data_IF_738108190735
#
_entry.id   IF_738108190735
#
_cell.length_a   1.000
_cell.length_b   1.000
_cell.length_c   1.000
_cell.angle_alpha   90.00
_cell.angle_beta   90.00
_cell.angle_gamma   90.00
#
_symmetry.space_group_name_H-M   'P 1'
#
loop_
_entity.id
_entity.type
_entity.pdbx_description
1 polymer ?
#
# COMPACT_ATOMS: atom_id res chain seq x y z
N UNK A 1 0.91 2.28 57.64
CA UNK A 1 1.47 1.38 56.45
C UNK A 1 0.50 1.81 55.24
N UNK A 2 0.72 2.17 54.49
CA UNK A 2 0.59 3.09 53.11
C UNK A 2 0.21 1.61 52.46
N UNK A 3 -0.86 1.41 51.64
CA UNK A 3 -1.09 1.13 50.42
C UNK A 3 -1.65 1.61 49.33
N UNK A 4 -0.74 2.46 48.64
CA UNK A 4 -0.42 3.00 47.59
C UNK A 4 -1.29 2.16 46.66
N UNK A 5 -2.59 3.02 45.17
CA UNK A 5 -3.15 2.21 44.59
C UNK A 5 -3.29 3.60 43.74
N UNK A 6 -2.69 3.01 42.36
CA UNK A 6 -2.48 3.51 41.21
C UNK A 6 -2.56 2.20 40.16
N UNK A 7 -3.17 2.12 38.97
CA UNK A 7 -4.10 3.11 38.57
C UNK A 7 -4.24 2.44 36.46
N UNK A 8 -5.95 1.93 37.06
CA UNK A 8 -6.45 1.69 35.80
C UNK A 8 -6.70 3.15 34.69
N UNK A 9 -5.66 3.16 33.68
CA UNK A 9 -6.42 4.18 32.57
C UNK A 9 -7.46 3.82 32.01
N UNK A 10 -8.92 4.53 32.13
CA UNK A 10 -10.01 4.23 30.90
C UNK A 10 -9.80 5.37 30.26
N UNK A 11 -9.33 4.76 29.20
CA UNK A 11 -9.43 6.33 27.91
C UNK A 11 -11.00 6.35 27.85
N UNK A 12 -12.13 7.13 28.27
CA UNK A 12 -13.00 7.76 27.65
C UNK A 12 -12.80 8.12 26.55
N UNK A 13 -13.43 8.15 24.88
CA UNK A 13 -13.65 8.54 24.20
C UNK A 13 -14.81 9.77 24.48
N UNK A 14 -14.83 11.12 24.34
CA UNK A 14 -15.99 11.79 24.95
C UNK A 14 -16.52 12.14 23.39
N UNK A 15 -17.86 12.39 23.27
CA UNK A 15 -18.16 12.52 22.08
C UNK A 15 -18.59 14.57 22.03
N UNK A 16 -17.83 15.01 20.63
CA UNK A 16 -17.68 16.20 20.93
C UNK A 16 -19.75 16.87 19.99
N UNK A 17 -20.25 16.91 20.88
CA UNK A 17 -21.61 18.24 20.80
C UNK A 17 -21.37 18.86 21.86
N UNK A 18 -21.64 20.36 21.02
CA UNK A 18 -21.48 21.60 22.13
C UNK A 18 -22.69 22.22 21.79
N UNK A 19 -23.68 21.86 23.06
CA UNK A 19 -24.88 23.08 22.71
C UNK A 19 -24.39 24.73 23.16
N UNK A 20 -24.98 25.46 21.98
CA UNK A 20 -24.98 26.66 21.82
C UNK A 20 -25.99 27.08 23.02
N UNK A 21 -25.25 27.49 24.21
CA UNK A 21 -25.87 28.88 24.80
C UNK A 21 -25.33 30.01 24.58
N UNK A 22 -26.55 30.91 24.40
CA UNK A 22 -26.19 32.53 24.33
C UNK A 22 -27.29 32.82 25.41
N UNK A 23 -26.22 33.05 26.68
CA UNK A 23 -26.48 34.28 27.63
C UNK A 23 -26.85 35.50 27.07
N UNK A 24 -27.69 36.52 28.26
CA UNK A 24 -28.58 37.39 28.17
C UNK A 24 -28.48 38.63 27.43
N UNK A 25 -28.24 38.95 26.45
CA UNK A 25 -27.85 40.30 26.44
C UNK A 25 -28.58 41.59 25.29
N UNK A 26 -29.24 42.28 25.43
CA UNK A 26 -30.82 42.82 24.82
C UNK A 26 -30.21 42.73 23.91
N UNK A 27 -31.30 42.26 22.52
CA UNK A 27 -31.11 42.08 21.24
C UNK A 27 -32.10 43.10 20.79
N UNK A 28 -31.85 43.94 19.86
CA UNK A 28 -32.92 44.23 18.99
C UNK A 28 -33.53 43.96 18.11
N UNK A 29 -35.25 43.74 17.99
CA UNK A 29 -36.06 42.71 17.70
C UNK A 29 -35.49 42.64 16.22
N UNK A 30 -34.95 43.60 15.64
CA UNK A 30 -34.59 43.50 14.16
C UNK A 30 -33.48 42.49 13.82
N UNK A 31 -32.74 42.24 14.64
CA UNK A 31 -31.37 41.21 14.51
C UNK A 31 -32.01 39.61 14.61
N UNK A 32 -33.13 39.69 15.67
CA UNK A 32 -33.53 38.21 16.12
C UNK A 32 -34.25 37.72 14.96
N UNK A 33 -35.23 38.63 13.89
CA UNK A 33 -35.70 37.93 12.82
C UNK A 33 -34.16 37.60 11.89
N UNK A 34 -33.73 38.02 11.79
CA UNK A 34 -32.22 38.08 11.11
C UNK A 34 -31.55 36.80 11.14
N UNK A 35 -31.63 36.17 12.84
CA UNK A 35 -30.75 35.06 12.85
C UNK A 35 -31.89 34.16 12.93
N UNK A 36 -33.20 33.96 13.49
CA UNK A 36 -34.69 33.13 13.17
C UNK A 36 -34.78 33.11 11.74
N UNK A 37 -33.97 33.90 10.45
CA UNK A 37 -34.21 33.54 9.24
C UNK A 37 -32.90 33.02 8.31
N UNK A 38 -31.62 32.95 9.11
CA UNK A 38 -30.19 32.63 9.08
C UNK A 38 -30.61 31.36 9.43
N UNK A 39 -31.05 31.08 10.72
CA UNK A 39 -31.43 29.72 11.42
C UNK A 39 -32.03 28.56 10.50
N UNK A 40 -33.49 28.96 9.76
CA UNK A 40 -34.51 29.06 8.65
C UNK A 40 -33.89 28.28 7.63
N UNK A 41 -32.79 29.04 6.99
CA UNK A 41 -32.33 29.50 6.02
C UNK A 41 -30.88 28.26 6.16
N UNK A 42 -30.29 27.92 7.50
CA UNK A 42 -29.55 26.90 7.72
C UNK A 42 -29.73 25.37 7.97
N UNK A 43 -31.15 25.41 8.35
CA UNK A 43 -31.94 24.37 8.88
C UNK A 43 -32.70 23.86 6.79
N UNK A 44 -32.73 24.88 6.37
CA UNK A 44 -33.22 24.74 4.57
C UNK A 44 -31.75 24.39 3.86
N UNK A 45 -30.66 24.73 4.16
CA UNK A 45 -29.79 24.56 3.63
C UNK A 45 -29.07 22.91 4.02
N UNK A 46 -29.32 22.73 5.20
CA UNK A 46 -28.63 21.69 5.87
C UNK A 46 -29.52 20.49 5.13
N UNK A 47 -31.66 20.81 4.74
CA UNK A 47 -32.06 20.33 4.46
C UNK A 47 -31.97 20.07 2.90
N UNK A 48 -31.30 20.79 2.14
CA UNK A 48 -30.66 21.00 0.87
C UNK A 48 -29.55 19.95 0.45
N UNK A 49 -28.30 20.11 1.82
CA UNK A 49 -27.65 19.10 0.98
C UNK A 49 -27.55 17.74 1.61
N UNK A 50 -28.56 17.56 2.30
CA UNK A 50 -29.85 15.90 2.48
C UNK A 50 -30.09 15.88 0.96
N UNK A 51 -31.06 16.66 0.77
CA UNK A 51 -31.93 16.56 -0.45
C UNK A 51 -30.86 16.94 -1.65
N UNK A 52 -29.69 16.75 -1.84
CA UNK A 52 -28.98 17.13 -2.91
C UNK A 52 -27.56 16.06 -3.02
N UNK A 53 -27.42 15.24 -1.47
CA UNK A 53 -26.84 13.92 -1.39
C UNK A 53 -27.35 13.22 -1.68
N UNK A 54 -28.56 12.97 -2.06
CA UNK A 54 -30.01 11.57 -2.49
C UNK A 54 -29.46 11.14 -4.18
N UNK A 55 -28.28 11.16 -4.37
CA UNK A 55 -28.12 10.40 -5.71
C UNK A 55 -28.70 9.32 -5.88
N UNK A 56 -29.44 8.32 -6.76
CA UNK A 56 -30.11 7.33 -6.79
C UNK A 56 -28.81 6.49 -6.81
N UNK A 57 -28.21 6.09 -5.98
CA UNK A 57 -26.88 5.06 -6.15
C UNK A 57 -26.91 3.58 -6.89
N UNK A 58 -26.31 4.18 -8.17
CA UNK A 58 -26.16 2.81 -9.52
C UNK A 58 -24.91 2.45 -9.44
N UNK A 59 -24.66 0.90 -9.10
CA UNK A 59 -23.30 0.58 -9.72
C UNK A 59 -23.59 -0.11 -10.94
N UNK A 60 -22.28 0.35 -11.77
CA UNK A 60 -22.34 -0.68 -12.97
C UNK A 60 -21.46 -1.64 -12.91
N UNK A 61 -21.79 -2.99 -13.32
CA UNK A 61 -21.21 -4.05 -12.76
C UNK A 61 -21.25 -4.66 -14.19
N UNK A 62 -20.30 -5.66 -14.21
CA UNK A 62 -20.66 -6.57 -15.25
C UNK A 62 -20.92 -7.95 -15.12
N UNK A 63 -21.88 -8.49 -15.84
CA UNK A 63 -22.60 -9.82 -15.55
C UNK A 63 -21.67 -10.61 -16.14
N UNK A 64 -21.56 -12.12 -15.67
CA UNK A 64 -20.84 -13.04 -16.46
C UNK A 64 -21.32 -14.39 -16.33
N UNK A 65 -22.17 -14.74 -17.17
CA UNK A 65 -22.40 -16.49 -17.12
C UNK A 65 -21.85 -17.52 -17.86
N UNK A 66 -20.90 -18.10 -16.47
CA UNK A 66 -20.23 -19.40 -17.09
C UNK A 66 -20.30 -20.51 -17.65
N UNK A 67 -21.69 -20.54 -17.70
CA UNK A 67 -22.40 -21.67 -18.58
C UNK A 67 -21.98 -22.09 -19.68
N UNK A 68 -21.53 -21.09 -20.61
CA UNK A 68 -21.30 -20.87 -22.14
C UNK A 68 -19.89 -21.59 -22.02
N UNK A 69 -19.33 -22.39 -21.21
CA UNK A 69 -17.73 -22.95 -20.94
C UNK A 69 -17.91 -24.40 -22.39
N UNK A 70 -18.51 -24.14 -23.47
CA UNK A 70 -18.05 -24.83 -24.56
C UNK A 70 -16.60 -24.62 -24.97
N UNK A 71 -15.82 -25.26 -24.76
CA UNK A 71 -14.28 -26.03 -25.50
C UNK A 71 -13.57 -24.81 -26.27
N UNK A 72 -13.75 -23.74 -26.39
CA UNK A 72 -12.70 -22.73 -27.47
C UNK A 72 -12.83 -21.12 -26.59
N UNK A 73 -11.47 -21.26 -26.26
CA UNK A 73 -10.95 -19.99 -26.30
C UNK A 73 -11.24 -19.14 -24.61
N UNK A 74 -10.36 -18.69 -23.96
CA UNK A 74 -10.25 -17.99 -22.89
C UNK A 74 -10.90 -16.45 -22.69
N UNK A 75 -11.41 -16.19 -23.86
CA UNK A 75 -11.62 -14.99 -24.75
C UNK A 75 -13.36 -14.80 -25.14
N UNK A 76 -13.86 -16.05 -25.04
CA UNK A 76 -15.36 -15.68 -25.53
C UNK A 76 -16.24 -16.11 -24.06
N UNK A 77 -15.73 -15.16 -22.82
CA UNK A 77 -17.08 -15.16 -21.70
C UNK A 77 -17.85 -13.95 -22.15
N UNK A 78 -19.40 -14.49 -22.54
CA UNK A 78 -20.16 -13.28 -22.67
C UNK A 78 -20.29 -12.59 -21.48
N UNK A 79 -19.95 -11.18 -21.73
CA UNK A 79 -20.20 -9.95 -20.62
C UNK A 79 -20.81 -9.54 -21.25
N UNK A 80 -22.27 -9.56 -20.16
CA UNK A 80 -22.89 -8.64 -20.42
C UNK A 80 -23.15 -7.48 -19.46
N UNK A 81 -23.51 -6.22 -19.52
CA UNK A 81 -23.27 -4.74 -18.82
C UNK A 81 -24.57 -5.38 -17.87
N UNK A 82 -24.62 -4.68 -16.73
CA UNK A 82 -25.31 -4.97 -15.83
C UNK A 82 -25.07 -3.60 -14.84
N UNK A 83 -26.94 -3.56 -14.20
CA UNK A 83 -27.11 -2.10 -13.26
C UNK A 83 -27.20 -2.99 -11.50
N UNK A 84 -26.39 -2.68 -10.50
CA UNK A 84 -26.82 -2.93 -9.80
C UNK A 84 -27.63 -1.63 -8.84
N UNK A 85 -29.26 -1.89 -8.37
CA UNK A 85 -29.45 -0.39 -7.85
C UNK A 85 -29.35 -0.77 -6.81
N UNK A 86 -29.27 0.13 -5.67
CA UNK A 86 -29.24 0.48 -4.08
C UNK A 86 -30.26 1.19 -4.08
N UNK A 87 -31.57 0.29 -3.67
CA UNK A 87 -32.39 1.00 -3.43
C UNK A 87 -32.30 2.07 -1.67
N UNK A 88 -32.86 3.50 -2.37
CA UNK A 88 -32.33 4.06 -1.40
C UNK A 88 -34.07 5.33 -1.64
N UNK A 89 -34.95 5.03 -2.67
CA UNK A 89 -36.20 5.71 -2.81
C UNK A 89 -36.78 4.85 -3.05
N UNK A 90 -38.62 5.48 -3.53
CA UNK A 90 -39.59 4.21 -3.08
C UNK A 90 -39.97 4.15 -5.02
N UNK A 91 -38.83 5.00 -6.20
CA UNK A 91 -39.30 5.01 -7.01
C UNK A 91 -37.71 5.05 -8.10
N UNK A 92 -37.78 3.90 -8.99
CA UNK A 92 -36.79 4.33 -10.10
C UNK A 92 -36.60 5.53 -10.99
N UNK A 93 -35.73 6.19 -11.41
CA UNK A 93 -35.92 7.02 -12.46
C UNK A 93 -35.59 6.79 -14.08
N UNK A 94 -37.00 7.11 -14.76
CA UNK A 94 -36.99 6.92 -16.00
C UNK A 94 -35.13 7.32 -16.96
N UNK A 95 -34.67 7.93 -16.19
CA UNK A 95 -33.69 8.80 -16.44
C UNK A 95 -32.43 7.58 -17.10
N UNK A 96 -32.14 6.84 -16.48
CA UNK A 96 -30.97 5.46 -16.00
C UNK A 96 -30.92 4.51 -17.27
N UNK A 97 -31.72 4.34 -17.81
CA UNK A 97 -32.23 3.33 -18.63
C UNK A 97 -31.38 3.10 -19.98
N UNK A 98 -30.51 2.44 -20.15
CA UNK A 98 -29.62 2.05 -21.47
C UNK A 98 -30.18 0.80 -21.75
N UNK A 99 -31.18 0.44 -22.68
CA UNK A 99 -31.67 -0.70 -22.94
C UNK A 99 -31.08 -1.81 -23.33
N UNK A 100 -29.93 -1.90 -23.49
CA UNK A 100 -28.60 -3.16 -23.21
C UNK A 100 -28.34 -3.28 -22.02
N UNK A 101 -28.69 -4.84 -21.26
CA UNK A 101 -28.28 -4.76 -19.97
C UNK A 101 -29.23 -5.51 -18.64
N UNK A 102 -29.08 -6.21 -17.47
CA UNK A 102 -29.42 -7.04 -16.44
C UNK A 102 -29.65 -6.03 -15.52
N UNK A 103 -30.57 -5.91 -15.04
CA UNK A 103 -30.89 -4.88 -13.82
C UNK A 103 -31.22 -5.65 -12.38
N UNK A 104 -30.24 -5.24 -11.66
CA UNK A 104 -29.95 -6.11 -10.38
C UNK A 104 -30.69 -5.20 -9.62
N UNK A 105 -32.30 -5.10 -8.67
CA UNK A 105 -32.43 -4.41 -7.96
C UNK A 105 -32.54 -5.00 -6.09
N UNK A 106 -31.32 -4.23 -5.43
CA UNK A 106 -31.60 -4.78 -4.29
C UNK A 106 -32.25 -4.31 -3.18
N UNK A 107 -32.93 -5.60 -2.68
CA UNK A 107 -33.86 -5.18 -1.38
C UNK A 107 -33.18 -5.23 -0.34
N UNK A 108 -34.06 -4.58 0.91
CA UNK A 108 -33.29 -4.22 2.32
C UNK A 108 -33.29 -5.85 2.61
N UNK A 109 -32.15 -6.08 3.62
CA UNK A 109 -31.49 -6.89 4.21
C UNK A 109 -31.09 -6.73 5.61
N UNK A 110 -31.41 -7.73 5.97
CA UNK A 110 -30.38 -7.56 7.73
C UNK A 110 -29.12 -7.54 7.56
N UNK A 111 -28.65 -7.92 6.59
CA UNK A 111 -27.33 -7.84 6.19
C UNK A 111 -27.42 -6.52 5.61
N UNK A 112 -25.43 -5.76 6.68
CA UNK A 112 -25.35 -4.24 6.33
C UNK A 112 -24.45 -4.26 5.35
N UNK A 113 -24.89 -4.41 3.99
CA UNK A 113 -24.63 -4.11 3.02
C UNK A 113 -24.07 -2.82 2.61
N UNK A 114 -24.63 -1.83 3.11
CA UNK A 114 -24.58 -0.52 3.37
C UNK A 114 -23.51 0.26 3.48
N UNK A 115 -22.69 -0.50 4.66
CA UNK A 115 -21.55 0.03 5.41
C UNK A 115 -20.25 0.53 4.11
N UNK A 116 -20.52 -0.67 3.31
CA UNK A 116 -19.20 -0.73 2.32
C UNK A 116 -19.48 -0.04 0.96
N UNK A 117 -20.79 -0.48 0.60
CA UNK A 117 -21.26 0.39 -0.87
C UNK A 117 -21.94 1.84 -0.55
N UNK A 118 -21.66 2.63 0.96
CA UNK A 118 -21.78 3.74 0.88
C UNK A 118 -20.33 4.52 0.40
N UNK A 119 -19.41 3.98 0.95
CA UNK A 119 -18.20 4.15 1.05
C UNK A 119 -17.19 5.18 -0.26
N UNK A 120 -17.99 3.86 -1.38
CA UNK A 120 -17.14 4.43 -2.70
C UNK A 120 -18.20 4.39 -4.05
N UNK A 121 -18.83 5.23 -4.04
CA UNK A 121 -20.54 4.86 -4.85
C UNK A 121 -20.12 5.71 -6.11
N UNK A 122 -18.44 5.62 -6.84
CA UNK A 122 -18.78 6.35 -8.40
C UNK A 122 -17.75 4.88 -9.14
N UNK A 123 -16.85 4.67 -8.58
CA UNK A 123 -16.14 4.08 -9.17
C UNK A 123 -15.58 2.37 -8.84
N UNK A 124 -16.20 1.78 -7.79
CA UNK A 124 -16.12 0.49 -7.87
C UNK A 124 -16.10 -0.41 -8.83
N UNK A 125 -15.22 -1.57 -8.73
CA UNK A 125 -15.08 -2.60 -9.81
C UNK A 125 -16.06 -3.64 -9.05
N UNK A 126 -17.33 -3.87 -10.38
CA UNK A 126 -18.61 -4.71 -9.93
C UNK A 126 -18.21 -6.22 -10.86
N UNK A 127 -18.27 -7.31 -10.43
CA UNK A 127 -18.50 -8.35 -11.10
C UNK A 127 -19.79 -9.30 -10.27
N UNK A 128 -20.56 -9.35 -11.08
CA UNK A 128 -21.90 -10.17 -10.74
C UNK A 128 -21.90 -11.63 -11.72
N UNK A 129 -22.16 -13.16 -10.79
CA UNK A 129 -21.96 -13.69 -11.05
C UNK A 129 -23.10 -15.15 -11.26
N UNK A 130 -24.00 -15.85 -11.66
CA UNK A 130 -24.73 -16.50 -11.30
C UNK A 130 -24.05 -17.93 -10.26
N UNK A 131 -24.28 -18.17 -8.98
CA UNK A 131 -23.68 -18.98 -8.28
C UNK A 131 -24.75 -20.30 -8.49
N UNK A 132 -23.85 -21.38 -8.51
CA UNK A 132 -23.95 -22.77 -8.76
C UNK A 132 -23.60 -23.65 -7.72
N UNK A 133 -24.53 -24.24 -7.11
CA UNK A 133 -24.34 -25.50 -6.60
C UNK A 133 -24.46 -26.83 -7.37
N UNK A 134 -23.52 -27.70 -7.28
CA UNK A 134 -23.78 -28.88 -7.77
C UNK A 134 -24.88 -29.54 -7.80
N UNK A 135 -26.15 -29.34 -8.26
CA UNK A 135 -27.46 -30.04 -7.64
C UNK A 135 -27.78 -29.96 -6.29
N UNK A 136 -27.37 -29.67 -5.47
CA UNK A 136 -27.44 -28.87 -4.14
C UNK A 136 -28.34 -28.24 -3.41
N UNK A 137 -29.44 -28.69 -2.84
CA UNK A 137 -30.58 -27.56 -2.82
C UNK A 137 -30.04 -26.39 -1.61
N UNK A 138 -30.11 -25.46 -1.87
CA UNK A 138 -29.83 -24.09 -0.81
C UNK A 138 -31.12 -23.97 0.14
N UNK A 139 -31.36 -24.15 1.30
CA UNK A 139 -32.22 -24.38 2.37
C UNK A 139 -31.69 -22.69 3.09
N UNK A 140 -32.57 -21.43 3.31
CA UNK A 140 -32.36 -20.87 3.10
C UNK A 140 -33.48 -20.64 4.02
N UNK A 141 -33.51 -19.92 5.40
CA UNK A 141 -34.56 -19.22 6.07
C UNK A 141 -35.42 -18.92 5.46
N UNK A 142 -37.26 -18.75 5.76
CA UNK A 142 -37.96 -17.57 4.98
C UNK A 142 -37.93 -17.68 3.50
N UNK A 143 -37.27 -18.22 2.67
CA UNK A 143 -36.94 -17.93 0.71
C UNK A 143 -37.71 -19.23 0.44
N UNK A 144 -38.74 -19.31 -0.24
CA UNK A 144 -39.36 -19.93 -0.93
C UNK A 144 -38.58 -19.86 -2.47
N UNK A 145 -38.22 -20.99 -3.14
CA UNK A 145 -37.30 -20.48 -4.45
C UNK A 145 -38.69 -21.23 -5.27
N UNK A 146 -38.74 -20.58 -6.12
CA UNK A 146 -39.41 -21.14 -7.36
C UNK A 146 -38.59 -22.25 -8.23
N UNK A 147 -38.87 -23.51 -8.06
CA UNK A 147 -38.19 -24.91 -8.83
C UNK A 147 -38.01 -24.59 -10.40
N UNK A 148 -38.50 -23.50 -10.93
CA UNK A 148 -39.04 -23.21 -12.46
C UNK A 148 -37.69 -22.30 -13.08
N UNK A 149 -37.21 -21.42 -11.73
CA UNK A 149 -36.34 -20.56 -12.44
C UNK A 149 -34.55 -21.26 -12.36
N UNK A 150 -34.10 -21.65 -13.70
CA UNK A 150 -32.77 -22.13 -13.10
C UNK A 150 -31.50 -21.15 -12.83
N UNK A 151 -32.14 -20.01 -12.01
CA UNK A 151 -30.96 -19.13 -11.99
C UNK A 151 -31.44 -18.37 -10.39
N UNK A 152 -31.36 -19.07 -9.32
CA UNK A 152 -32.20 -18.41 -8.27
C UNK A 152 -30.84 -17.75 -7.11
N UNK A 153 -29.71 -18.19 -7.22
CA UNK A 153 -28.85 -17.44 -6.80
C UNK A 153 -27.82 -17.19 -7.37
N UNK A 154 -26.97 -15.47 -7.17
CA UNK A 154 -26.35 -14.86 -7.65
C UNK A 154 -25.01 -14.56 -6.33
N UNK A 155 -23.76 -14.53 -6.78
CA UNK A 155 -22.63 -13.94 -6.08
C UNK A 155 -22.14 -12.77 -7.01
N UNK A 156 -21.83 -11.40 -6.35
CA UNK A 156 -21.19 -10.35 -6.40
C UNK A 156 -20.02 -9.82 -5.50
N UNK A 157 -18.96 -9.54 -6.71
CA UNK A 157 -17.72 -9.54 -5.89
C UNK A 157 -17.51 -7.80 -7.06
N UNK A 158 -17.25 -7.18 -5.17
CA UNK A 158 -17.08 -5.92 -5.67
C UNK A 158 -15.94 -5.37 -4.91
N UNK A 159 -14.57 -4.60 -5.49
CA UNK A 159 -13.54 -4.09 -5.24
C UNK A 159 -13.23 -3.00 -5.23
N UNK A 160 -12.33 -1.73 -4.34
CA UNK A 160 -11.88 -0.69 -4.74
C UNK A 160 -11.01 -0.63 -5.76
N UNK A 161 -11.04 0.12 -6.43
CA UNK A 161 -9.71 0.35 -7.57
C UNK A 161 -7.84 0.29 -6.85
N UNK A 162 -8.55 1.14 -5.56
CA UNK A 162 -7.30 1.03 -4.72
C UNK A 162 -6.80 -0.28 -3.90
N UNK A 163 -7.35 -0.78 -4.23
CA UNK A 163 -7.39 -2.47 -3.11
C UNK A 163 -7.26 -1.73 -1.54
N UNK A 164 -8.25 -0.89 -1.30
CA UNK A 164 -8.94 -0.67 -0.47
C UNK A 164 -9.83 -1.52 0.27
N UNK A 165 -10.57 -2.42 0.10
CA UNK A 165 -11.10 -3.25 0.24
C UNK A 165 -11.92 -3.89 -0.42
N UNK A 166 -12.18 -5.21 0.09
CA UNK A 166 -12.90 -5.94 -1.12
C UNK A 166 -14.27 -6.84 -0.46
N UNK A 167 -15.35 -6.79 -1.23
CA UNK A 167 -16.73 -7.93 -0.76
C UNK A 167 -16.87 -8.25 -1.57
N UNK A 168 -17.70 -9.80 -1.03
CA UNK A 168 -18.47 -10.97 -1.46
C UNK A 168 -19.72 -11.32 -1.35
N UNK A 169 -20.81 -10.28 -1.68
CA UNK A 169 -22.01 -10.44 -1.43
C UNK A 169 -22.77 -11.48 -2.00
N UNK A 170 -23.69 -12.77 -1.04
CA UNK A 170 -24.83 -13.57 -2.09
C UNK A 170 -26.09 -13.03 -2.00
N UNK A 171 -26.72 -13.50 -2.88
CA UNK A 171 -28.09 -12.56 -3.34
C UNK A 171 -29.24 -13.75 -3.96
N UNK A 172 -29.99 -13.98 -3.09
CA UNK A 172 -31.47 -14.70 -4.23
C UNK A 172 -32.07 -14.18 -5.03
N UNK A 173 -32.76 -14.92 -5.67
CA UNK A 173 -33.97 -13.87 -6.43
C UNK A 173 -35.54 -13.98 -5.51
N UNK A 174 -36.40 -13.05 -5.76
CA UNK A 174 -37.55 -12.99 -4.90
C UNK A 174 -38.15 -13.32 -5.98
N UNK A 175 -39.20 -14.07 -5.80
CA UNK A 175 -40.28 -14.72 -6.11
C UNK A 175 -41.53 -12.82 -6.63
N UNK A 176 -41.58 -13.06 -7.53
CA UNK A 176 -43.06 -11.92 -7.99
C UNK A 176 -44.38 -11.94 -6.95
N UNK A 177 -44.90 -12.93 -6.29
CA UNK A 177 -45.35 -13.16 -5.32
C UNK A 177 -45.24 -12.56 -4.23
N UNK A 178 -43.56 -12.61 -3.94
CA UNK A 178 -43.26 -11.44 -2.94
C UNK A 178 -42.56 -9.95 -3.02
N UNK A 179 -42.79 -9.45 -3.95
CA UNK A 179 -42.74 -8.53 -4.14
C UNK A 179 -44.15 -7.38 -3.75
N UNK A 180 -43.63 -5.80 -3.62
CA UNK A 180 -45.07 -4.90 -3.04
C UNK A 180 -45.81 -4.53 -4.56
N UNK A 181 -46.61 -4.20 -4.61
CA UNK A 181 -47.34 -3.73 -5.74
C UNK A 181 -46.77 -2.70 -6.38
N UNK A 182 -45.89 -1.58 -5.88
CA UNK A 182 -45.43 -0.61 -6.34
C UNK A 182 -44.32 -1.35 -7.51
N UNK A 183 -43.10 -2.90 -7.00
CA UNK A 183 -42.41 -3.02 -7.72
C UNK A 183 -43.01 -4.07 -8.91
N UNK A 184 -43.69 -4.28 -8.60
CA UNK A 184 -44.99 -5.19 -9.83
C UNK A 184 -45.14 -4.69 -11.02
N UNK A 185 -45.89 -2.97 -10.40
CA UNK A 185 -46.01 -2.19 -11.19
C UNK A 185 -44.58 -1.48 -12.28
N UNK A 186 -43.41 -1.24 -11.85
CA UNK A 186 -42.42 -1.73 -12.16
C UNK A 186 -42.09 -2.66 -13.39
N UNK A 187 -41.89 -3.72 -12.96
CA UNK A 187 -41.61 -4.65 -13.64
C UNK A 187 -42.46 -4.53 -15.51
N UNK A 188 -43.80 -4.32 -15.23
CA UNK A 188 -45.48 -3.88 -16.43
C UNK A 188 -44.59 -2.87 -17.26
N UNK A 189 -43.39 -1.73 -16.87
CA UNK A 189 -43.22 -0.39 -17.22
C UNK A 189 -42.41 -0.29 -18.26
N UNK A 190 -41.66 -1.97 -18.27
CA UNK A 190 -39.98 -1.94 -18.76
C UNK A 190 -40.34 -3.45 -19.17
N UNK A 191 -41.03 -3.75 -20.54
CA UNK A 191 -41.38 -4.99 -20.69
C UNK A 191 -40.04 -5.64 -21.38
N UNK A 192 -39.22 -4.69 -22.10
CA UNK A 192 -38.02 -5.34 -23.08
C UNK A 192 -36.57 -5.32 -22.33
N UNK A 193 -37.03 -5.00 -20.58
CA UNK A 193 -35.51 -5.10 -19.35
C UNK A 193 -35.62 -6.22 -18.45
N UNK A 194 -34.38 -7.42 -18.69
CA UNK A 194 -34.32 -7.95 -17.49
C UNK A 194 -34.37 -7.26 -15.96
N UNK A 195 -35.41 -7.36 -15.22
CA UNK A 195 -35.02 -6.67 -13.71
C UNK A 195 -35.16 -7.64 -13.16
N UNK A 196 -34.47 -8.15 -12.27
CA UNK A 196 -34.43 -8.71 -11.24
C UNK A 196 -34.11 -8.70 -9.87
N UNK A 197 -35.38 -8.53 -9.05
CA UNK A 197 -35.39 -8.24 -7.94
C UNK A 197 -34.43 -9.33 -6.47
N UNK A 198 -33.57 -8.73 -5.73
CA UNK A 198 -32.53 -9.33 -5.36
C UNK A 198 -32.73 -9.83 -3.53
N UNK A 199 -32.40 -10.23 -2.94
CA UNK A 199 -32.48 -9.83 -1.96
C UNK A 199 -31.09 -10.51 -0.84
N UNK A 200 -30.14 -9.42 -0.48
CA UNK A 200 -28.55 -10.10 0.25
C UNK A 200 -28.98 -10.85 1.25
N UNK A 201 -28.33 -11.69 0.97
CA UNK A 201 -28.46 -13.01 2.83
C UNK A 201 -27.28 -13.79 3.32
N UNK A 202 -25.96 -13.68 2.34
CA UNK A 202 -24.62 -13.51 2.98
C UNK A 202 -23.63 -12.31 2.23
N UNK A 203 -22.74 -11.90 3.81
CA UNK A 203 -21.84 -11.43 2.66
C UNK A 203 -20.28 -11.75 3.77
N UNK A 204 -18.89 -11.74 2.76
CA UNK A 204 -17.78 -11.54 3.46
C UNK A 204 -17.27 -10.38 3.08
N UNK A 205 -16.38 -9.49 3.65
CA UNK A 205 -15.44 -8.86 3.92
C UNK A 205 -14.15 -8.16 3.92
N UNK A 206 -13.27 -7.98 3.19
CA UNK A 206 -11.98 -7.30 3.67
C UNK A 206 -11.67 -6.25 3.92
N UNK A 207 -11.24 -5.52 4.51
CA UNK A 207 -10.23 -3.84 5.00
C UNK A 207 -9.29 -4.00 4.02
N UNK A 208 -8.44 -5.23 4.57
CA UNK A 208 -7.24 -5.52 4.24
C UNK A 208 -6.65 -6.34 2.81
N UNK A 209 -6.89 -6.24 2.05
CA UNK A 209 -6.99 -7.15 0.31
C UNK A 209 -5.35 -7.71 0.15
N UNK A 210 -4.65 -6.23 0.71
CA UNK A 210 -3.26 -6.36 0.49
C UNK A 210 -2.60 -6.12 1.99
N UNK A 211 -1.68 -6.61 2.21
CA UNK A 211 -0.89 -6.11 3.93
C UNK A 211 0.34 -6.59 3.91
N UNK A 212 1.04 -5.33 4.12
CA UNK A 212 2.82 -5.28 4.33
C UNK A 212 3.20 -5.78 5.80
N UNK A 213 4.06 -6.60 6.13
CA UNK A 213 4.97 -6.51 7.03
C UNK A 213 6.16 -7.12 6.92
N UNK A 214 6.71 -6.26 8.32
CA UNK A 214 8.28 -6.58 8.54
C UNK A 214 8.46 -8.11 8.80
N UNK A 215 9.33 -8.43 8.78
CA UNK A 215 9.86 -9.74 9.46
C UNK A 215 9.88 -9.92 10.77
N UNK A 216 9.39 -10.81 11.67
CA UNK A 216 9.43 -11.25 12.99
C UNK A 216 7.98 -10.41 13.44
N UNK A 217 7.24 -8.99 12.65
CA UNK A 217 6.46 -8.60 13.08
C UNK A 217 5.00 -9.42 12.63
N UNK A 218 4.21 -9.34 13.50
CA UNK A 218 2.83 -9.96 13.31
C UNK A 218 1.69 -9.13 12.38
N UNK A 219 1.33 -10.13 12.05
CA UNK A 219 0.62 -9.21 10.24
C UNK A 219 -0.89 -9.71 10.69
N UNK A 220 -2.35 -8.64 10.51
CA UNK A 220 -3.55 -9.07 11.08
C UNK A 220 -3.95 -9.18 9.92
N UNK A 221 -4.92 -9.99 8.96
CA UNK A 221 -5.53 -9.95 7.80
C UNK A 221 -6.89 -10.16 8.07
N UNK A 222 -7.58 -9.06 7.94
CA UNK A 222 -9.42 -8.64 8.39
C UNK A 222 -9.95 -9.68 7.11
N UNK A 223 -11.15 -10.41 7.98
CA UNK A 223 -12.18 -11.27 7.17
C UNK A 223 -13.63 -11.25 7.96
N UNK A 224 -14.18 -10.27 7.67
CA UNK A 224 -15.36 -10.22 8.21
C UNK A 224 -16.81 -10.82 7.62
N UNK A 225 -17.87 -11.42 7.83
CA UNK A 225 -18.69 -11.35 7.46
C UNK A 225 -20.50 -11.05 8.07
N UNK A 226 -21.02 -11.03 7.94
CA UNK A 226 -22.41 -10.76 7.78
C UNK A 226 -23.62 -11.67 7.25
N UNK A 227 -23.94 -12.22 7.98
CA UNK A 227 -25.82 -13.70 7.78
C UNK A 227 -26.97 -12.99 8.48
N UNK A 228 -28.13 -12.71 7.60
CA UNK A 228 -29.37 -12.21 7.45
C UNK A 228 -30.10 -12.89 8.78
N UNK A 229 -29.71 -14.25 9.25
CA UNK A 229 -30.12 -15.41 10.53
C UNK A 229 -29.37 -15.60 11.53
N UNK A 230 -29.31 -16.30 12.48
CA UNK A 230 -28.78 -17.35 12.95
C UNK A 230 -28.33 -18.35 12.52
N UNK A 231 -26.75 -18.76 12.13
CA UNK A 231 -26.32 -19.91 11.63
C UNK A 231 -24.93 -20.26 11.89
N UNK A 232 -24.80 -21.63 11.89
CA UNK A 232 -23.32 -22.24 12.40
C UNK A 232 -22.20 -21.47 11.03
N UNK A 233 -21.19 -21.51 11.27
CA UNK A 233 -20.61 -20.90 10.03
C UNK A 233 -19.31 -21.87 10.70
N UNK A 234 -18.91 -22.36 8.99
CA UNK A 234 -17.32 -23.56 9.18
C UNK A 234 -16.63 -22.11 8.04
N UNK A 235 -15.26 -22.39 9.16
CA UNK A 235 -13.92 -21.10 8.75
C UNK A 235 -12.79 -21.87 8.22
N UNK A 236 -12.37 -21.64 7.19
CA UNK A 236 -11.00 -22.06 6.38
C UNK A 236 -10.13 -21.05 6.26
N UNK A 237 -8.94 -21.28 6.45
CA UNK A 237 -7.83 -20.56 6.38
C UNK A 237 -6.76 -20.99 5.26
N UNK A 238 -6.47 -20.79 4.36
CA UNK A 238 -5.64 -21.37 3.73
C UNK A 238 -4.57 -20.82 3.07
N UNK A 239 -2.84 -21.01 2.70
CA UNK A 239 -2.03 -20.30 2.37
C UNK A 239 -2.02 -20.40 0.57
N UNK A 240 -1.97 -19.79 -0.29
CA UNK A 240 -1.39 -20.30 -1.47
C UNK A 240 0.10 -20.20 -1.55
N UNK A 241 1.05 -20.76 -1.62
CA UNK A 241 2.99 -20.21 -1.76
C UNK A 241 2.70 -19.88 -3.43
N UNK A 242 3.70 -19.45 -3.79
CA UNK A 242 4.37 -19.15 -5.14
C UNK A 242 5.02 -20.63 -5.59
N UNK A 243 4.31 -21.18 -6.55
CA UNK A 243 4.86 -22.45 -7.13
C UNK A 243 3.46 -23.40 -6.99
N UNK A 244 2.07 -23.08 -6.22
CA UNK A 244 0.59 -23.44 -6.54
C UNK A 244 0.44 -24.07 -5.15
N UNK A 245 1.55 -24.44 -4.35
CA UNK A 245 1.27 -24.96 -2.85
C UNK A 245 0.29 -24.88 -2.55
N UNK A 246 -0.55 -25.34 -1.79
CA UNK A 246 -1.65 -24.95 -1.09
C UNK A 246 -1.47 -25.53 0.53
N UNK A 247 -1.62 -24.44 1.15
CA UNK A 247 -1.64 -25.14 2.99
C UNK A 247 -2.40 -24.76 3.46
N UNK A 248 -3.32 -25.49 3.92
CA UNK A 248 -4.37 -25.74 5.06
C UNK A 248 -3.71 -24.93 6.40
N UNK A 249 -4.38 -23.83 7.03
CA UNK A 249 -3.81 -23.29 8.13
C UNK A 249 -4.78 -23.59 9.48
N UNK A 250 -5.81 -23.20 9.08
CA UNK A 250 -6.88 -23.77 10.47
C UNK A 250 -8.26 -23.73 9.66
N UNK A 251 -8.86 -24.68 10.83
CA UNK A 251 -10.12 -24.96 10.76
C UNK A 251 -11.40 -24.63 11.88
N UNK A 252 -12.18 -23.94 11.53
CA UNK A 252 -12.85 -24.10 12.51
C UNK A 252 -14.77 -24.15 12.62
N UNK A 253 -15.03 -25.28 13.08
CA UNK A 253 -16.52 -25.93 13.18
C UNK A 253 -17.05 -24.90 14.17
N UNK A 254 -18.43 -24.56 13.13
CA UNK A 254 -19.43 -23.37 13.64
C UNK A 254 -19.87 -24.37 15.11
N UNK A 255 -20.18 -25.82 14.53
CA UNK A 255 -21.24 -26.80 15.56
C UNK A 255 -20.52 -27.04 16.49
N UNK A 256 -19.41 -26.97 16.61
CA UNK A 256 -18.39 -27.45 18.01
C UNK A 256 -18.17 -25.97 18.55
N UNK A 257 -17.94 -25.23 17.92
CA UNK A 257 -17.34 -23.59 18.39
C UNK A 257 -15.90 -24.23 18.64
N UNK A 258 -15.50 -25.36 17.80
CA UNK A 258 -13.58 -25.18 18.24
C UNK A 258 -13.11 -25.02 16.90
N UNK A 259 -11.97 -24.59 17.29
CA UNK A 259 -10.53 -24.63 15.91
C UNK A 259 -9.56 -25.79 16.38
N UNK A 260 -9.07 -26.04 15.06
CA UNK A 260 -8.47 -26.88 14.50
C UNK A 260 -7.21 -25.99 13.70
N UNK A 261 -5.88 -25.96 14.24
CA UNK A 261 -4.93 -25.39 14.11
C UNK A 261 -3.78 -26.18 13.22
N UNK A 262 -3.01 -26.20 11.79
CA UNK A 262 -2.75 -26.97 11.34
C UNK A 262 -1.37 -26.76 11.37
N UNK A 263 -0.88 -25.65 11.24
CA UNK A 263 0.31 -24.96 11.11
C UNK A 263 0.30 -23.87 12.57
N UNK A 264 1.80 -24.03 13.40
CA UNK A 264 2.17 -22.85 13.97
C UNK A 264 2.39 -21.46 13.85
N UNK A 265 1.97 -20.70 14.70
CA UNK A 265 2.03 -19.51 14.55
C UNK A 265 0.57 -18.34 13.81
N UNK A 266 -0.38 -19.19 13.61
CA UNK A 266 -1.93 -18.69 13.04
C UNK A 266 -2.12 -18.90 14.34
N UNK A 267 -3.18 -17.50 14.47
CA UNK A 267 -4.10 -17.31 15.74
C UNK A 267 -5.33 -16.85 14.76
N UNK A 268 -7.06 -17.10 15.65
CA UNK A 268 -7.78 -16.27 15.48
C UNK A 268 -8.71 -16.22 16.45
N UNK A 269 -9.54 -15.40 16.66
CA UNK A 269 -10.22 -14.98 17.79
C UNK A 269 -11.73 -16.01 17.68
N UNK A 270 -11.50 -16.79 18.44
CA UNK A 270 -12.90 -17.73 18.26
C UNK A 270 -13.79 -16.59 18.39
N UNK A 271 -13.64 -15.73 19.87
CA UNK A 271 -15.03 -15.13 20.73
C UNK A 271 -15.64 -13.69 19.52
N UNK A 272 -14.70 -13.45 19.04
CA UNK A 272 -15.03 -12.52 17.84
C UNK A 272 -15.72 -13.27 16.59
N UNK A 273 -15.77 -14.77 16.03
CA UNK A 273 -16.37 -15.29 15.38
C UNK A 273 -18.19 -15.09 15.56
N UNK A 274 -18.46 -14.95 16.91
CA UNK A 274 -19.78 -14.67 17.11
C UNK A 274 -20.57 -13.24 16.88
N UNK A 275 -19.44 -12.31 16.56
CA UNK A 275 -19.53 -10.97 16.34
C UNK A 275 -19.35 -10.84 14.70
N UNK A 276 -19.20 -11.93 14.22
CA UNK A 276 -19.05 -11.78 12.28
C UNK A 276 -17.78 -11.63 11.93
N UNK A 277 -16.58 -11.87 13.13
CA UNK A 277 -15.07 -11.57 12.30
C UNK A 277 -14.06 -12.78 12.88
N UNK A 278 -13.77 -13.37 11.44
CA UNK A 278 -12.77 -14.80 10.75
C UNK A 278 -11.47 -14.21 10.68
N UNK A 279 -11.11 -12.76 11.22
CA UNK A 279 -9.88 -12.23 10.74
C UNK A 279 -8.96 -13.20 11.54
N UNK A 280 -7.54 -13.34 10.38
CA UNK A 280 -6.31 -13.82 11.36
C UNK A 280 -5.54 -13.44 11.63
N UNK A 281 -4.74 -13.73 12.53
CA UNK A 281 -3.37 -13.35 13.57
C UNK A 281 -2.32 -14.31 12.58
N UNK A 282 -1.36 -13.82 11.96
CA UNK A 282 0.15 -14.37 11.43
C UNK A 282 0.99 -14.00 12.22
N UNK A 283 1.45 -14.73 13.02
CA UNK A 283 2.59 -14.06 14.09
C UNK A 283 4.22 -14.46 13.84
N UNK A 284 5.15 -13.15 13.97
CA UNK A 284 6.10 -13.75 13.97
C UNK A 284 6.32 -13.98 12.08
N UNK A 285 6.40 -13.20 11.63
CA UNK A 285 6.07 -13.13 10.03
C UNK A 285 7.25 -13.40 9.60
N UNK A 286 7.57 -14.54 8.58
CA UNK A 286 8.78 -14.74 7.79
C UNK A 286 8.47 -15.14 6.41
N UNK A 287 9.58 -15.45 5.53
CA UNK A 287 9.44 -15.34 3.52
C UNK A 287 8.49 -16.22 3.79
N UNK A 288 8.69 -17.76 4.63
CA UNK A 288 8.01 -18.84 3.98
C UNK A 288 6.11 -18.64 4.16
N UNK A 289 6.14 -17.30 4.80
CA UNK A 289 4.57 -16.81 5.53
C UNK A 289 4.05 -16.00 3.93
N UNK A 290 4.88 -15.26 3.67
CA UNK A 290 4.66 -14.80 2.38
C UNK A 290 3.87 -15.33 1.07
N UNK A 291 2.34 -15.18 0.39
CA UNK A 291 1.75 -15.37 -0.48
C UNK A 291 0.36 -14.20 -0.14
N UNK A 292 -0.34 -15.44 -1.25
CA UNK A 292 -2.15 -15.46 -1.00
C UNK A 292 -2.67 -16.66 -0.08
N UNK A 293 -3.14 -15.94 0.67
CA UNK A 293 -4.15 -16.05 1.89
C UNK A 293 -5.72 -15.85 1.35
N UNK A 294 -6.50 -17.35 1.64
CA UNK A 294 -8.15 -17.28 1.30
C UNK A 294 -8.54 -18.29 2.63
N UNK A 295 -9.59 -16.85 2.79
CA UNK A 295 -10.46 -17.03 3.59
C UNK A 295 -11.51 -17.69 3.50
N UNK A 296 -12.32 -18.91 3.77
CA UNK A 296 -13.11 -19.67 2.96
C UNK A 296 -14.36 -19.67 4.12
N UNK A 297 -15.72 -19.15 4.05
CA UNK A 297 -16.62 -19.51 5.13
C UNK A 297 -17.70 -19.89 4.45
N UNK A 298 -18.48 -21.28 5.19
CA UNK A 298 -19.14 -21.53 4.83
C UNK A 298 -20.58 -21.71 5.43
N UNK A 299 -21.69 -21.61 5.03
CA UNK A 299 -22.97 -21.17 5.68
C UNK A 299 -24.21 -22.11 5.00
N UNK A 300 -25.17 -23.05 5.32
CA UNK A 300 -26.04 -23.43 4.37
C UNK A 300 -25.77 -23.60 3.12
N UNK A 301 -24.66 -24.88 2.42
CA UNK A 301 -24.17 -24.86 1.20
C UNK A 301 -23.61 -23.44 0.30
N UNK A 302 -24.15 -22.01 1.06
CA UNK A 302 -23.22 -21.09 0.28
C UNK A 302 -21.81 -21.36 0.80
N UNK A 303 -20.72 -21.09 -0.05
CA UNK A 303 -19.63 -20.76 0.47
C UNK A 303 -19.00 -19.81 -0.82
N UNK A 304 -18.23 -18.59 0.45
CA UNK A 304 -17.78 -17.23 -0.17
C UNK A 304 -15.90 -17.62 0.35
N UNK A 305 -15.23 -17.06 -0.61
CA UNK A 305 -14.23 -17.02 -0.68
C UNK A 305 -13.82 -15.25 -0.51
N UNK A 306 -12.53 -15.43 0.62
CA UNK A 306 -11.76 -13.60 0.23
C UNK A 306 -10.62 -13.84 0.43
N UNK A 307 -9.98 -13.28 -0.80
CA UNK A 307 -8.51 -13.43 -0.96
C UNK A 307 -7.86 -11.74 -0.40
N UNK A 308 -6.83 -12.73 0.49
CA UNK A 308 -5.73 -11.30 0.99
C UNK A 308 -4.18 -12.04 0.80
N UNK A 309 -3.49 -10.76 -0.16
CA UNK A 309 -2.13 -10.96 -0.07
C UNK A 309 -1.14 -10.16 0.82
N UNK A 310 -0.27 -11.08 1.88
CA UNK A 310 0.54 -10.90 2.16
C UNK A 310 2.09 -10.94 1.91
N UNK A 311 2.27 -8.99 1.97
CA UNK A 311 4.00 -8.88 0.88
C UNK A 311 4.72 -8.52 2.43
N UNK A 312 6.07 -9.57 1.95
CA UNK A 312 6.78 -9.14 3.29
C UNK A 312 7.91 -8.15 2.65
N UNK A 313 8.02 -6.91 3.54
CA UNK A 313 8.68 -5.94 3.16
C UNK A 313 9.44 -5.58 3.97
N UNK A 314 11.16 -5.30 3.98
CA UNK A 314 12.53 -4.60 4.74
C UNK A 314 12.88 -3.60 4.16
N UNK A 315 13.07 -2.64 5.19
CA UNK A 315 13.64 -1.46 4.56
C UNK A 315 15.20 -1.61 4.88
N UNK A 316 15.82 -1.18 4.10
CA UNK A 316 17.51 -1.20 3.70
C UNK A 316 18.52 -0.64 4.64
N UNK A 317 19.05 -0.77 5.10
CA UNK A 317 20.07 -0.13 5.95
C UNK A 317 21.55 0.49 4.85
N UNK A 318 21.67 1.78 4.61
CA UNK A 318 22.28 2.14 3.64
C UNK A 318 23.35 2.58 4.35
N UNK A 319 24.35 2.38 3.86
CA UNK A 319 25.99 2.82 4.37
C UNK A 319 26.84 3.37 3.47
N UNK A 320 28.04 4.24 3.34
CA UNK A 320 28.99 4.41 2.80
C UNK A 320 30.63 4.24 3.26
N UNK A 321 31.10 3.14 2.49
CA UNK A 321 32.70 2.96 3.43
C UNK A 321 33.31 4.53 3.91
N UNK A 322 33.14 5.28 3.65
CA UNK A 322 33.91 6.90 3.73
C UNK A 322 32.95 7.59 4.26
N UNK A 323 32.92 8.68 5.45
CA UNK A 323 32.78 9.51 6.37
C UNK A 323 32.62 10.83 5.94
N UNK A 324 34.28 11.12 5.49
CA UNK A 324 35.31 12.06 5.37
C UNK A 324 36.19 11.76 4.15
N UNK A 325 36.14 12.01 2.68
CA UNK A 325 37.08 12.39 2.09
C UNK A 325 38.41 12.93 2.10
N UNK A 326 39.84 13.17 2.35
CA UNK A 326 40.47 14.38 1.65
C UNK A 326 41.59 12.96 1.55
N UNK A 327 41.72 13.95 -0.29
CA UNK A 327 42.76 12.90 -0.98
C UNK A 327 43.80 13.97 -1.59
N UNK A 328 44.74 13.36 -2.04
CA UNK A 328 45.85 14.56 -2.47
C UNK A 328 45.34 14.37 -4.18
N UNK A 329 45.76 15.46 -4.90
CA UNK A 329 45.42 15.37 -6.66
C UNK A 329 45.93 14.10 -7.41
N UNK A 330 45.31 13.68 -8.13
CA UNK A 330 45.98 12.16 -8.56
C UNK A 330 45.13 10.68 -7.85
N UNK A 331 44.98 11.05 -6.77
CA UNK A 331 44.75 9.98 -5.82
C UNK A 331 43.50 9.22 -6.40
N UNK A 332 43.56 8.07 -6.25
CA UNK A 332 41.83 7.20 -6.64
C UNK A 332 41.51 6.39 -5.26
N UNK A 333 40.26 6.59 -5.55
CA UNK A 333 39.51 6.42 -3.86
C UNK A 333 38.48 5.80 -5.02
N UNK A 334 37.76 4.25 -3.73
CA UNK A 334 36.61 3.71 -4.34
C UNK A 334 35.70 3.85 -3.73
N UNK A 335 34.82 4.44 -4.04
CA UNK A 335 33.40 4.72 -3.16
C UNK A 335 32.13 3.61 -3.01
N UNK A 336 31.81 3.00 -2.19
CA UNK A 336 30.74 2.10 -2.23
C UNK A 336 29.67 2.09 -1.52
N UNK A 337 28.96 2.09 -2.02
CA UNK A 337 27.06 2.53 -1.24
C UNK A 337 26.69 0.95 -0.87
N UNK A 338 26.37 0.78 0.04
CA UNK A 338 25.84 -0.85 0.88
C UNK A 338 24.29 -0.64 1.29
N UNK A 339 23.89 -0.90 -0.15
CA UNK A 339 21.99 -1.11 0.98
C UNK A 339 22.59 -2.41 1.11
N UNK A 340 21.73 -2.45 2.80
CA UNK A 340 21.71 -3.95 3.01
C UNK A 340 20.73 -4.29 3.64
N UNK A 341 20.45 -6.02 3.85
CA UNK A 341 18.97 -6.37 4.79
C UNK A 341 17.57 -6.01 3.68
N UNK A 342 17.60 -5.71 2.90
CA UNK A 342 16.09 -5.46 2.29
C UNK A 342 15.48 -6.41 1.21
N UNK A 343 14.46 -6.73 1.46
CA UNK A 343 13.15 -7.42 0.80
C UNK A 343 12.30 -6.53 0.08
N UNK A 344 11.18 -6.68 -0.82
CA UNK A 344 11.80 -7.87 -1.83
C UNK A 344 12.90 -7.14 -2.48
N UNK A 345 14.05 -7.90 -3.57
CA UNK A 345 15.15 -7.81 -4.30
C UNK A 345 15.14 -6.73 -5.05
N UNK A 346 13.80 -6.02 -5.75
CA UNK A 346 14.20 -4.76 -6.66
C UNK A 346 14.26 -3.70 -5.95
N UNK A 347 15.99 -3.42 -6.28
CA UNK A 347 16.54 -2.17 -5.23
C UNK A 347 16.56 -1.07 -6.40
N UNK A 348 16.76 0.11 -6.05
CA UNK A 348 17.58 1.53 -7.25
C UNK A 348 18.18 1.79 -6.50
N UNK A 349 19.97 1.74 -6.55
CA UNK A 349 20.75 2.64 -6.20
C UNK A 349 21.77 3.62 -7.25
N UNK A 350 21.50 4.98 -7.06
CA UNK A 350 22.03 5.57 -7.86
C UNK A 350 22.77 6.75 -7.16
N UNK A 351 24.05 7.26 -8.01
CA UNK A 351 25.16 7.96 -7.55
C UNK A 351 24.47 9.77 -8.23
N UNK A 352 24.37 10.10 -7.09
CA UNK A 352 24.76 11.95 -7.26
C UNK A 352 25.84 12.55 -7.38
N UNK A 353 25.76 13.28 -8.11
CA UNK A 353 27.25 14.44 -8.28
C UNK A 353 26.89 15.59 -7.92
N UNK A 354 27.05 16.71 -6.92
CA UNK A 354 27.03 18.10 -6.47
C UNK A 354 28.44 18.66 -6.84
N UNK A 355 28.49 20.17 -7.45
CA UNK A 355 29.59 20.89 -7.66
C UNK A 355 29.58 21.61 -5.88
N UNK A 356 30.50 22.05 -5.98
CA UNK A 356 31.03 22.98 -4.44
C UNK A 356 29.77 24.49 -4.05
N UNK A 357 29.25 24.38 -5.15
CA UNK A 357 28.52 26.06 -4.77
C UNK A 357 27.02 24.93 -4.42
N UNK A 358 26.65 23.75 -4.95
CA UNK A 358 25.40 22.98 -4.81
C UNK A 358 24.21 24.19 -5.92
N UNK A 359 24.55 24.70 -6.88
CA UNK A 359 23.53 25.86 -7.64
C UNK A 359 23.14 25.03 -8.76
N UNK A 360 23.78 24.69 -9.49
CA UNK A 360 23.66 23.43 -10.33
C UNK A 360 22.73 22.20 -9.72
N UNK A 361 22.00 21.60 -10.77
CA UNK A 361 20.88 20.48 -10.77
C UNK A 361 22.02 19.00 -10.09
N UNK A 362 21.66 18.28 -9.27
CA UNK A 362 22.72 17.03 -8.71
C UNK A 362 22.80 16.11 -10.65
N UNK A 363 23.83 15.61 -11.03
CA UNK A 363 24.50 15.04 -12.09
C UNK A 363 24.89 13.66 -11.85
N UNK A 364 23.66 12.64 -12.29
CA UNK A 364 23.57 11.21 -12.52
C UNK A 364 25.45 10.67 -12.83
N UNK A 365 26.17 10.50 -11.84
CA UNK A 365 26.98 9.33 -12.28
C UNK A 365 26.41 8.12 -13.24
N UNK A 366 27.54 8.03 -14.25
CA UNK A 366 27.69 6.88 -15.66
C UNK A 366 28.09 5.69 -15.09
N UNK A 367 29.63 6.20 -14.51
CA UNK A 367 30.16 5.10 -14.27
C UNK A 367 30.30 4.51 -12.75
N UNK A 368 29.39 3.63 -12.47
CA UNK A 368 29.12 3.07 -11.64
C UNK A 368 28.77 1.93 -11.90
N UNK A 369 29.27 1.03 -11.11
CA UNK A 369 29.07 -0.85 -11.14
C UNK A 369 28.63 -0.76 -9.88
N UNK A 370 28.00 -2.49 -9.54
CA UNK A 370 27.49 -3.19 -8.44
C UNK A 370 27.61 -4.12 -9.06
N UNK A 371 27.56 -5.22 -7.53
CA UNK A 371 28.14 -6.45 -7.01
C UNK A 371 26.77 -7.16 -7.61
N UNK A 372 26.76 -8.46 -7.64
CA UNK A 372 25.96 -9.31 -7.49
C UNK A 372 25.35 -9.43 -5.68
N UNK A 373 23.95 -9.81 -6.19
CA UNK A 373 22.91 -9.94 -4.93
C UNK A 373 23.41 -10.81 -3.85
N UNK A 374 23.53 -10.40 -2.34
CA UNK A 374 23.86 -11.14 -1.42
C UNK A 374 22.91 -11.46 -0.83
N UNK A 375 22.62 -12.78 -0.79
CA UNK A 375 21.73 -13.36 -0.38
C UNK A 375 22.24 -13.77 1.45
N UNK A 376 21.04 -12.90 2.14
CA UNK A 376 21.43 -13.08 4.15
C UNK A 376 20.82 -14.73 4.39
N UNK A 377 21.02 -15.12 5.67
CA UNK A 377 20.35 -15.96 6.34
C UNK A 377 19.11 -15.65 6.24
N UNK A 378 19.04 -14.42 6.88
CA UNK A 378 17.32 -13.79 7.04
C UNK A 378 16.78 -13.81 6.23
N UNK A 379 17.62 -14.21 4.98
CA UNK A 379 16.25 -14.28 3.52
C UNK A 379 16.11 -12.91 3.16
N UNK A 380 16.65 -11.71 3.71
CA UNK A 380 17.18 -10.43 3.05
C UNK A 380 17.72 -10.52 1.61
N UNK A 381 17.94 -9.32 0.88
CA UNK A 381 19.07 -8.96 0.46
C UNK A 381 20.09 -7.95 0.50
N UNK A 382 20.93 -8.10 -0.32
CA UNK A 382 21.96 -6.96 -0.33
C UNK A 382 22.83 -6.75 -1.23
N UNK A 383 23.13 -5.17 -2.09
CA UNK A 383 23.66 -5.04 -3.09
C UNK A 383 24.41 -3.33 -2.56
N UNK A 384 25.76 -3.81 -3.51
CA UNK A 384 26.90 -2.43 -3.24
C UNK A 384 26.64 -2.31 -4.71
N UNK A 385 27.20 -0.70 -4.49
CA UNK A 385 26.98 0.10 -6.14
C UNK A 385 28.41 0.67 -5.54
N UNK A 386 28.85 1.11 -6.66
CA UNK A 386 30.70 1.54 -6.47
C UNK A 386 31.32 1.90 -7.58
N UNK A 387 31.78 3.00 -7.32
CA UNK A 387 32.79 3.54 -8.31
C UNK A 387 34.07 3.81 -8.02
N UNK A 388 35.18 4.42 -9.00
CA UNK A 388 36.69 5.20 -8.50
C UNK A 388 36.65 6.47 -9.09
N UNK A 389 37.04 6.71 -8.09
CA UNK A 389 37.07 8.45 -8.13
C UNK A 389 38.26 8.95 -8.26
N UNK A 390 38.90 9.32 -9.23
CA UNK A 390 40.12 9.89 -9.05
C UNK A 390 40.35 11.56 -8.71
N UNK A 391 40.95 12.46 -7.51
CA UNK A 391 40.72 13.13 -7.05
C UNK A 391 41.49 14.25 -8.25
N UNK A 392 40.23 15.61 -8.40
CA UNK A 392 41.15 16.44 -9.04
C UNK A 392 40.68 17.74 -8.60
N UNK A 393 41.46 18.59 -8.94
CA UNK A 393 41.20 20.24 -8.39
C UNK A 393 39.74 20.66 -9.12
N UNK A 394 38.99 20.03 -9.59
CA UNK A 394 37.04 20.26 -10.47
C UNK A 394 36.42 19.55 -8.86
N UNK A 395 36.81 18.33 -8.09
CA UNK A 395 36.07 17.74 -7.22
C UNK A 395 36.14 17.98 -6.10
N UNK A 396 37.27 19.29 -5.82
CA UNK A 396 37.27 20.11 -4.62
C UNK A 396 36.15 20.35 -4.09
N UNK A 397 35.60 20.55 -2.75
CA UNK A 397 34.35 20.46 -2.69
C UNK A 397 33.09 19.73 -2.93
N UNK A 398 33.41 18.80 -4.26
CA UNK A 398 31.94 18.33 -4.59
C UNK A 398 31.70 17.39 -3.83
N UNK A 399 30.19 17.30 -3.64
CA UNK A 399 29.86 16.24 -2.99
C UNK A 399 28.90 14.72 -3.63
N UNK A 400 29.35 13.71 -2.98
CA UNK A 400 29.08 12.31 -4.08
C UNK A 400 27.80 11.79 -2.92
N UNK A 401 26.50 11.92 -3.77
CA UNK A 401 24.97 11.12 -3.00
C UNK A 401 24.74 10.19 -3.12
N UNK A 402 24.53 9.02 -2.51
CA UNK A 402 23.95 7.74 -2.83
C UNK A 402 22.56 7.79 -2.97
N UNK A 403 21.62 7.48 -3.49
CA UNK A 403 20.15 7.91 -3.77
C UNK A 403 19.74 6.45 -3.87
N UNK A 404 19.30 5.53 -2.67
CA UNK A 404 18.15 3.98 -3.01
C UNK A 404 16.93 4.49 -2.83
N UNK A 405 16.39 3.62 -3.57
CA UNK A 405 14.84 3.54 -3.92
C UNK A 405 14.60 2.36 -3.46
N UNK A 406 13.55 1.84 -3.02
CA UNK A 406 12.99 0.65 -2.58
C UNK A 406 11.74 0.68 -2.70
N UNK A 407 10.77 -0.31 -2.50
CA UNK A 407 9.11 -0.52 -2.79
C UNK A 407 8.98 -0.27 -0.93
N UNK A 408 10.17 -0.60 0.24
CA UNK A 408 9.55 -0.58 1.39
C UNK A 408 9.64 0.85 2.21
N UNK A 409 10.20 1.51 1.22
CA UNK A 409 10.48 3.55 1.10
C UNK A 409 9.43 4.07 1.05
N UNK A 410 8.85 5.41 2.09
CA UNK A 410 8.47 6.57 1.54
C UNK A 410 8.96 7.08 0.85
N UNK A 411 9.97 7.66 1.10
CA UNK A 411 11.04 8.93 0.52
C UNK A 411 12.54 8.12 0.01
N UNK A 412 13.45 8.21 -1.04
CA UNK A 412 14.98 7.91 -1.19
C UNK A 412 16.13 7.90 0.27
N UNK A 413 16.64 7.06 0.50
CA UNK A 413 17.74 7.25 1.84
C UNK A 413 18.54 8.16 0.95
N UNK A 414 18.88 8.88 1.21
CA UNK A 414 20.43 9.95 0.68
C UNK A 414 21.47 9.78 1.43
N UNK A 415 22.80 9.27 1.14
CA UNK A 415 23.44 9.09 1.86
C UNK A 415 25.00 10.13 1.17
N UNK A 416 25.49 10.76 1.68
CA UNK A 416 26.10 12.06 1.22
C UNK A 416 27.81 11.81 1.74
N UNK A 417 28.64 12.25 0.54
CA UNK A 417 30.19 12.20 1.27
C UNK A 417 30.94 13.58 0.47
N UNK A 418 31.24 14.80 0.98
CA UNK A 418 32.44 15.75 0.90
C UNK A 418 33.61 15.37 0.92
N UNK A 419 33.90 15.44 -1.14
CA UNK A 419 35.82 15.33 -1.35
C UNK A 419 36.20 16.58 -0.77
N UNK A 420 37.89 16.94 -0.80
CA UNK A 420 38.64 17.61 -0.71
C UNK A 420 39.91 17.42 -0.78
N UNK A 421 40.61 18.07 -1.85
CA UNK A 421 41.69 17.40 -2.51
C UNK A 421 42.58 18.61 -2.30
N UNK A 422 43.60 18.05 -0.97
CA UNK A 422 45.28 18.38 -1.11
C UNK A 422 45.67 18.86 -2.20
N UNK A 423 46.53 19.60 -2.38
CA UNK A 423 48.06 19.80 -3.54
C UNK A 423 49.03 18.48 -3.27
N UNK A 424 49.01 17.95 -4.42
CA UNK A 424 50.66 17.66 -4.57
C UNK A 424 51.49 18.51 -4.86
N UNK A 425 52.23 19.00 -4.68
CA UNK A 425 53.39 20.33 -4.48
C UNK A 425 54.64 19.13 -4.61
N UNK A 426 55.47 18.94 -5.87
CA UNK A 426 55.98 18.43 -6.06
C UNK A 426 57.38 18.44 -5.13
N UNK A 427 57.33 19.77 -5.00
CA UNK A 427 58.57 20.28 -3.85
C UNK A 427 57.85 21.16 -2.79
N UNK A 428 58.46 20.50 -1.61
CA UNK A 428 58.02 21.67 -0.69
C UNK A 428 58.81 22.59 -0.76
N UNK A 429 58.19 24.36 -0.41
CA UNK A 429 58.95 25.38 -0.42
C UNK A 429 60.58 25.00 0.01
N UNK A 430 60.41 24.16 1.33
CA UNK A 430 61.60 24.22 2.05
C UNK A 430 62.56 23.32 1.15
N UNK A 431 62.19 22.17 0.42
CA UNK A 431 62.97 21.64 -0.42
C UNK A 431 63.40 22.33 -1.37
N UNK A 432 62.42 23.57 -2.04
CA UNK A 432 63.26 24.20 -2.90
C UNK A 432 64.41 25.50 -2.85
N UNK A 433 63.38 26.29 -1.27
CA UNK A 433 64.31 27.13 -0.74
C UNK A 433 66.38 26.52 -0.67
N UNK A 434 66.80 24.83 0.02
CA UNK A 434 67.65 24.09 -0.15
C UNK A 434 68.03 23.81 -1.39
N UNK A 435 67.70 23.75 -2.48
CA UNK A 435 68.40 24.07 -4.12
C UNK A 435 68.95 25.41 -3.90
N UNK A 436 68.15 26.40 -4.00
CA UNK A 436 68.44 27.44 -4.21
C UNK A 436 69.47 27.80 -3.20
N UNK A 437 70.09 27.66 -1.76
CA UNK A 437 70.83 27.62 -0.81
C UNK A 437 72.17 26.67 -1.28
N UNK A 438 72.28 25.66 -2.19
CA UNK A 438 73.15 24.88 -2.70
C UNK A 438 73.12 25.21 -3.71
N UNK A 439 72.55 26.25 -4.94
CA UNK A 439 73.06 26.75 -6.04
C UNK A 439 73.87 28.09 -5.70
N UNK A 440 73.12 28.82 -4.53
CA UNK A 440 74.06 29.88 -4.14
C UNK A 440 75.60 29.69 -3.87
N UNK A 441 75.72 28.70 -3.29
CA UNK A 441 76.92 27.97 -2.47
C UNK A 441 77.71 27.58 -3.45
N UNK A 442 77.33 27.03 -4.40
CA UNK A 442 78.00 26.67 -5.03
C UNK A 442 78.54 27.41 -6.06
N UNK A 443 78.22 28.83 -6.40
CA UNK A 443 78.68 30.04 -7.29
C UNK A 443 79.37 31.00 -6.38
N UNK A 444 79.57 30.65 -5.27
CA UNK A 444 80.49 31.70 -4.11
C UNK A 444 81.58 31.00 -4.34
N UNK A 445 81.34 29.58 -3.99
CA UNK A 445 82.70 28.78 -4.15
C UNK A 445 83.57 29.05 -5.65
N UNK A 446 82.54 28.51 -6.68
CA UNK A 446 83.16 29.04 -8.18
C UNK A 446 83.67 30.39 -8.39
N UNK A 447 83.06 31.59 -7.66
CA UNK A 447 83.35 32.65 -7.61
C UNK A 447 85.10 32.97 -6.89
N UNK A 448 85.19 32.00 -5.68
CA UNK A 448 86.30 31.93 -4.71
C UNK A 448 87.52 31.60 -5.55
N UNK A 449 87.09 29.89 -6.22
CA UNK A 449 87.88 29.07 -7.04
C UNK A 449 88.99 29.99 -8.09
N UNK A 450 87.82 31.36 -8.54
CA UNK A 450 88.64 31.27 -9.75
C UNK A 450 89.45 32.69 -9.28
N UNK A 451 88.78 33.58 -8.01
CA UNK A 451 89.86 34.33 -7.15
C UNK A 451 91.08 33.98 -7.09
N UNK A 452 91.38 32.38 -6.24
CA UNK A 452 92.27 31.93 -5.93
C UNK A 452 93.02 31.71 -7.62
N UNK A 453 92.26 31.07 -8.05
CA UNK A 453 93.49 30.69 -9.42
C UNK A 453 94.24 32.06 -10.32
N UNK A 454 93.27 33.57 -9.67
CA UNK A 454 93.96 34.46 -10.55
C UNK A 454 94.87 35.52 -9.37
N UNK A 455 95.27 34.63 -8.48
CA UNK A 455 95.76 34.89 -7.13
C UNK A 455 96.98 34.32 -7.52
N UNK A 456 96.82 33.11 -8.33
CA UNK A 456 98.05 31.92 -8.39
C UNK A 456 98.69 32.39 -9.99
N UNK A 457 98.18 33.37 -10.63
CA UNK A 457 98.99 33.29 -11.53
C UNK A 457 99.62 35.07 -11.93
N UNK A 458 99.79 35.60 -10.55
CA UNK A 458 100.52 36.66 -10.34
C UNK A 458 101.51 36.28 -9.63
N UNK A 459 101.80 35.42 -9.01
CA UNK A 459 103.14 35.07 -8.23
C UNK A 459 104.07 33.81 -9.20
N UNK A 460 104.44 34.52 -10.50
CA UNK A 460 105.39 33.76 -11.16
C UNK A 460 106.70 35.05 -10.95
N UNK A 461 107.78 34.39 -10.17
CA UNK A 461 108.77 35.41 -10.27
C UNK A 461 109.47 35.79 -11.58
N UNK A 462 110.25 36.72 -11.80
CA UNK A 462 110.73 37.55 -13.15
C UNK A 462 112.39 36.73 -13.21
N UNK A 463 112.57 36.43 -14.28
CA UNK A 463 113.76 35.74 -14.70
C UNK A 463 114.80 36.96 -14.22
N UNK A 464 116.19 36.45 -13.89
CA UNK A 464 117.48 37.19 -13.81
C UNK A 464 118.65 35.92 -13.86
#
# INVERSE_FOLDING_TARGET
>A
MTRRSFSEMKVKVQPYEKPCLIENAAMDSRLCLVILSLLVVCNEIQSFEDMTLSKSRNLSCRYVDMRNKSLLSYNDLTKQKALLVLRSRKQLSKEYFEPEGIIFVLKDSPVNTMKFLKEGSLDLMCEINPYFTDNIQILWPGIHINENMGEAWFVGRFKHPNDNFQVTLFFTHLSEKSLEEEDLSQLQSFPNADIRHVLPVFMLSTQTPHVQARLQEDALLNCDFSIGHHANVNIDWKLLKKGGQEIKLLSYKGSEKSVVYHVKGIMMQVDEVLKGSASLVVKHVDLEKEGLYTCTISVNSLFGDQLIHLEVVETPKVTLNVNSLLLKEGQEQKLVCEASKYYPLDVNIEWLQEGRDQTFLPTVLKNVLFSSHKHNNDGTYSLSSFFMLTASRLNDGAVFTCRVEHTSLKHPIRKSVKVRVEESSPFSYQELLLVVLIIVLCVVLLRLIMHLNKGRTSSKPKPY
#
